data_IF_655194363557
#
_entry.id   IF_655194363557
#
_cell.length_a   1.000
_cell.length_b   1.000
_cell.length_c   1.000
_cell.angle_alpha   90.00
_cell.angle_beta   90.00
_cell.angle_gamma   90.00
#
_symmetry.space_group_name_H-M   'P 1'
#
loop_
_entity.id
_entity.type
_entity.pdbx_description
1 polymer ?
#
# COMPACT_ATOMS: atom_id res chain seq x y z
N UNK A 1 58.32 -15.22 60.95
CA UNK A 1 58.86 -13.94 61.08
C UNK A 1 58.01 -13.07 60.56
N UNK A 2 56.91 -12.42 61.10
CA UNK A 2 56.80 -11.25 61.89
C UNK A 2 57.39 -10.33 60.85
N UNK A 3 56.96 -9.23 60.36
CA UNK A 3 56.29 -8.20 61.10
C UNK A 3 55.45 -6.97 59.81
N UNK A 4 54.03 -6.76 59.82
CA UNK A 4 53.28 -5.58 60.68
C UNK A 4 53.85 -4.29 60.45
N UNK A 5 53.48 -3.21 59.47
CA UNK A 5 52.64 -2.03 59.92
C UNK A 5 52.52 -1.21 59.01
N UNK A 6 51.49 -0.38 59.28
CA UNK A 6 50.78 1.18 59.21
C UNK A 6 51.04 1.80 57.58
N UNK A 7 50.14 2.08 57.04
CA UNK A 7 48.92 2.94 57.62
C UNK A 7 49.49 4.41 57.36
N UNK A 8 48.77 5.04 56.20
CA UNK A 8 48.46 6.42 56.06
C UNK A 8 47.51 6.82 54.69
N UNK A 9 46.85 7.54 54.75
CA UNK A 9 45.33 7.75 54.40
C UNK A 9 46.14 8.96 53.30
N UNK A 10 45.57 9.54 52.37
CA UNK A 10 45.77 10.74 51.99
C UNK A 10 44.32 10.66 50.97
N UNK A 11 43.62 11.64 51.23
CA UNK A 11 42.98 12.36 50.34
C UNK A 11 43.34 13.11 48.99
N UNK A 12 43.50 12.70 48.18
CA UNK A 12 43.05 13.63 46.93
C UNK A 12 41.89 13.81 46.39
N UNK A 13 42.01 15.21 46.57
CA UNK A 13 40.83 16.34 45.61
C UNK A 13 40.55 15.57 44.15
N UNK A 14 39.25 15.05 43.92
CA UNK A 14 39.31 15.04 42.06
C UNK A 14 39.08 16.37 41.50
N UNK A 15 39.99 16.78 41.05
CA UNK A 15 39.47 17.99 39.85
C UNK A 15 38.66 17.30 38.61
N UNK A 16 37.54 17.63 38.56
CA UNK A 16 36.31 17.74 37.56
C UNK A 16 36.92 18.80 36.54
N UNK A 17 37.45 17.97 35.43
CA UNK A 17 37.52 18.50 34.03
C UNK A 17 36.62 18.49 33.39
N UNK A 18 35.66 19.43 32.70
CA UNK A 18 34.59 19.44 32.20
C UNK A 18 35.02 19.71 30.88
N UNK A 19 35.18 18.35 29.97
CA UNK A 19 35.87 18.64 28.68
C UNK A 19 34.00 18.78 27.78
N UNK A 20 34.14 19.77 27.35
CA UNK A 20 33.13 20.04 26.89
C UNK A 20 33.02 19.83 25.26
N UNK A 21 32.71 18.30 24.92
CA UNK A 21 32.42 18.38 23.31
C UNK A 21 31.76 18.52 22.74
N UNK A 22 31.43 19.27 21.79
CA UNK A 22 30.82 19.91 20.79
C UNK A 22 30.42 18.67 19.75
N UNK A 23 29.17 18.84 18.98
CA UNK A 23 29.36 17.95 18.08
C UNK A 23 29.15 15.85 18.02
N UNK A 24 27.72 15.80 18.34
CA UNK A 24 27.36 14.28 17.74
C UNK A 24 25.29 14.95 17.38
N UNK A 25 25.13 14.64 16.27
CA UNK A 25 23.79 14.72 15.91
C UNK A 25 23.19 13.72 16.91
N UNK A 26 22.17 13.93 17.94
CA UNK A 26 21.56 12.67 18.90
C UNK A 26 20.96 11.99 18.31
N UNK A 27 20.90 10.96 17.65
CA UNK A 27 20.09 9.82 17.37
C UNK A 27 18.88 9.76 18.54
N UNK A 28 17.59 10.38 18.17
CA UNK A 28 16.63 10.01 18.97
C UNK A 28 16.47 8.28 19.98
N UNK A 29 16.43 8.71 21.11
CA UNK A 29 16.35 7.32 21.67
C UNK A 29 14.76 6.59 21.82
N UNK A 30 14.20 5.58 22.08
CA UNK A 30 13.03 5.12 22.58
C UNK A 30 13.55 5.55 23.82
N UNK A 31 12.53 5.50 24.92
CA UNK A 31 12.91 5.69 26.44
C UNK A 31 12.50 4.58 27.10
N UNK A 32 12.90 4.08 27.87
CA UNK A 32 13.35 2.69 28.62
C UNK A 32 11.85 2.99 29.51
N UNK A 33 11.06 3.69 29.39
CA UNK A 33 9.64 3.69 30.25
C UNK A 33 8.75 4.07 29.50
N UNK A 34 7.26 3.84 29.49
CA UNK A 34 6.09 4.49 29.00
C UNK A 34 6.14 6.14 29.11
N UNK A 35 5.37 6.66 28.76
CA UNK A 35 5.43 8.39 28.39
C UNK A 35 3.54 7.99 28.58
N UNK A 36 3.39 9.29 29.51
CA UNK A 36 1.80 9.32 29.68
C UNK A 36 1.84 10.60 29.83
N UNK A 37 0.08 11.48 30.09
CA UNK A 37 -0.23 12.45 29.12
C UNK A 37 0.46 12.95 27.84
N UNK A 38 0.48 12.41 27.06
CA UNK A 38 0.93 12.87 25.46
C UNK A 38 0.53 13.73 25.35
N UNK A 39 1.10 14.63 24.59
CA UNK A 39 0.75 15.78 23.65
C UNK A 39 1.89 16.04 22.79
N UNK A 40 1.21 16.92 21.52
CA UNK A 40 1.91 17.29 20.15
C UNK A 40 2.23 18.42 20.28
N UNK A 41 3.51 18.80 19.94
CA UNK A 41 4.89 18.15 19.75
C UNK A 41 4.90 18.13 21.14
N UNK A 42 6.07 16.86 20.91
CA UNK A 42 6.68 16.76 22.47
C UNK A 42 8.01 17.45 22.39
N UNK A 43 8.39 17.63 23.73
CA UNK A 43 9.23 18.49 24.01
C UNK A 43 10.46 18.02 23.59
N UNK A 44 10.91 16.55 23.77
CA UNK A 44 12.08 16.02 22.90
C UNK A 44 11.88 15.13 22.04
N UNK A 45 12.69 15.31 21.22
CA UNK A 45 12.13 13.82 20.30
C UNK A 45 12.23 12.11 20.66
N UNK A 46 11.49 11.59 20.25
CA UNK A 46 11.03 10.24 20.62
C UNK A 46 11.12 9.05 19.85
N UNK A 47 11.78 7.92 19.77
CA UNK A 47 11.73 7.37 18.36
C UNK A 47 10.78 6.10 19.01
N UNK A 48 10.25 5.55 17.85
CA UNK A 48 9.37 4.58 18.08
C UNK A 48 10.05 3.41 16.39
N UNK A 49 10.42 2.13 16.82
CA UNK A 49 10.23 1.07 16.13
C UNK A 49 9.16 0.84 14.91
N UNK A 50 9.28 0.73 13.77
CA UNK A 50 8.30 0.09 12.88
C UNK A 50 8.76 -0.23 11.75
N UNK A 51 8.18 -1.75 11.40
CA UNK A 51 8.38 -2.24 10.15
C UNK A 51 7.48 -2.24 9.18
N UNK A 52 7.84 -2.29 7.62
CA UNK A 52 6.97 -1.88 6.68
C UNK A 52 7.05 -2.33 5.48
N UNK A 53 6.38 -2.59 4.80
CA UNK A 53 7.02 -2.58 2.92
C UNK A 53 6.16 -1.56 2.18
N UNK A 54 7.40 -1.35 1.32
CA UNK A 54 7.24 -0.27 0.43
C UNK A 54 7.81 -0.63 -1.28
N UNK A 55 7.15 -0.10 -1.81
CA UNK A 55 7.48 -0.14 -3.60
C UNK A 55 8.50 -0.25 -3.57
N UNK A 56 9.23 -0.82 -4.29
CA UNK A 56 10.97 -0.51 -5.09
C UNK A 56 11.14 0.97 -5.43
N UNK A 57 9.83 1.40 -5.86
CA UNK A 57 10.14 2.75 -6.64
C UNK A 57 9.91 4.00 -4.84
N UNK A 58 9.83 3.58 -4.38
CA UNK A 58 9.69 4.48 -2.75
C UNK A 58 11.43 4.57 -2.29
N UNK A 59 11.53 5.33 -1.67
CA UNK A 59 12.54 5.92 -0.87
C UNK A 59 12.88 4.71 0.18
N UNK A 60 14.33 4.07 -0.02
CA UNK A 60 14.67 2.75 0.49
C UNK A 60 14.47 3.49 2.58
N UNK A 61 14.34 4.55 2.75
CA UNK A 61 14.12 5.30 4.29
C UNK A 61 12.97 5.80 3.72
N UNK A 62 11.51 5.55 4.46
CA UNK A 62 10.51 6.20 4.58
C UNK A 62 10.80 7.54 5.05
N UNK A 63 11.84 8.29 5.95
CA UNK A 63 11.37 9.22 6.58
C UNK A 63 11.90 10.48 5.34
N UNK A 64 12.24 10.03 4.09
CA UNK A 64 12.84 10.34 3.14
C UNK A 64 11.56 11.49 2.25
N UNK A 65 10.37 10.61 2.73
CA UNK A 65 8.95 11.16 2.02
C UNK A 65 8.77 12.98 3.14
N UNK A 66 8.51 13.45 2.24
CA UNK A 66 8.11 15.22 3.13
C UNK A 66 7.08 14.66 3.71
N UNK A 67 5.85 13.76 3.81
CA UNK A 67 4.90 13.03 4.80
C UNK A 67 5.31 13.14 6.23
N UNK A 68 6.49 12.08 5.97
CA UNK A 68 7.28 11.48 7.62
C UNK A 68 7.76 12.87 8.01
N UNK A 69 8.30 13.66 7.15
CA UNK A 69 9.09 14.59 8.12
C UNK A 69 8.29 15.85 8.52
N UNK A 70 7.01 15.63 8.09
CA UNK A 70 6.36 16.64 8.70
C UNK A 70 5.57 16.08 9.40
N UNK A 71 5.41 14.81 9.83
CA UNK A 71 4.64 14.45 10.97
C UNK A 71 5.62 14.68 12.06
N UNK A 72 6.90 14.01 11.65
CA UNK A 72 8.24 14.23 13.02
C UNK A 72 8.07 15.71 13.35
N UNK A 73 8.03 16.74 12.57
CA UNK A 73 8.17 17.94 12.64
C UNK A 73 6.72 18.83 13.96
N UNK A 74 5.54 17.80 13.28
CA UNK A 74 4.44 18.43 14.05
C UNK A 74 4.26 17.26 15.26
N UNK A 75 4.99 16.40 15.54
CA UNK A 75 4.95 15.28 16.92
C UNK A 75 5.89 15.13 17.91
N UNK A 76 7.27 15.35 16.95
CA UNK A 76 8.56 15.26 17.86
C UNK A 76 9.00 14.22 18.15
N UNK A 77 8.15 12.69 17.31
CA UNK A 77 8.28 11.22 17.07
C UNK A 77 8.92 11.18 15.94
N UNK A 78 9.88 10.42 15.70
CA UNK A 78 10.95 10.04 14.42
C UNK A 78 10.50 8.79 14.84
N UNK A 79 10.42 8.21 13.49
CA UNK A 79 10.20 6.67 13.31
C UNK A 79 11.25 6.18 12.73
N UNK A 80 11.87 5.03 13.51
CA UNK A 80 12.94 4.17 13.33
C UNK A 80 12.51 2.64 12.54
N UNK A 81 12.64 3.17 10.97
CA UNK A 81 12.02 2.58 10.18
C UNK A 81 13.07 0.86 9.65
N UNK A 82 12.61 -0.40 9.51
CA UNK A 82 12.71 -1.28 9.56
C UNK A 82 11.90 -1.91 8.10
N UNK A 83 12.64 -1.00 6.38
CA UNK A 83 12.10 -1.52 6.05
C UNK A 83 11.92 -2.53 4.49
N UNK A 84 10.90 -2.70 3.89
CA UNK A 84 11.15 -4.45 3.02
C UNK A 84 10.55 -3.16 1.75
N UNK A 85 11.59 -4.19 0.72
CA UNK A 85 11.37 -3.72 -0.62
C UNK A 85 10.98 -5.07 -1.29
N UNK A 86 11.13 -6.25 -0.49
CA UNK A 86 10.52 -7.78 -1.05
C UNK A 86 10.50 -8.30 -0.47
N UNK A 87 9.73 -9.47 -0.75
CA UNK A 87 9.18 -10.88 0.15
C UNK A 87 8.95 -10.35 1.80
N UNK A 88 8.25 -9.25 1.70
CA UNK A 88 7.56 -8.67 3.10
C UNK A 88 7.17 -9.35 4.04
N UNK A 89 6.24 -10.66 3.53
CA UNK A 89 5.39 -11.79 4.34
C UNK A 89 6.15 -12.78 4.87
N UNK A 90 7.63 -13.04 4.42
CA UNK A 90 8.27 -14.24 5.03
C UNK A 90 8.82 -13.49 6.01
N UNK A 91 9.91 -12.21 5.67
CA UNK A 91 10.98 -11.66 6.66
C UNK A 91 9.82 -10.97 7.61
N UNK A 92 8.74 -10.38 7.38
CA UNK A 92 8.21 -10.20 8.85
C UNK A 92 8.00 -11.25 9.74
N UNK A 93 7.65 -12.81 9.14
CA UNK A 93 7.24 -13.85 9.58
C UNK A 93 8.32 -14.48 10.06
N UNK A 94 9.46 -14.08 9.50
CA UNK A 94 10.74 -14.76 10.43
C UNK A 94 11.35 -13.37 11.44
N UNK A 95 10.78 -11.97 11.46
CA UNK A 95 11.12 -11.26 12.61
C UNK A 95 10.31 -11.96 13.86
N UNK A 96 8.83 -12.06 13.35
CA UNK A 96 8.02 -12.91 14.36
C UNK A 96 8.79 -14.03 15.05
N UNK A 97 9.22 -14.68 14.53
CA UNK A 97 9.61 -15.77 14.85
C UNK A 97 11.07 -16.25 15.50
N UNK A 98 11.55 -15.12 15.31
CA UNK A 98 12.75 -14.67 15.82
C UNK A 98 12.69 -13.85 17.65
N UNK A 99 11.32 -13.66 17.74
CA UNK A 99 11.27 -12.57 18.34
C UNK A 99 11.43 -11.36 18.47
N UNK A 100 12.17 -10.72 17.40
CA UNK A 100 12.82 -9.26 17.01
C UNK A 100 11.40 -8.44 16.08
N UNK A 101 10.61 -8.09 17.35
CA UNK A 101 9.20 -7.72 17.35
C UNK A 101 9.77 -5.45 16.94
N UNK A 102 9.09 -4.81 16.37
CA UNK A 102 9.21 -3.38 16.01
C UNK A 102 7.90 -3.27 17.31
N UNK A 103 7.75 -1.77 17.71
CA UNK A 103 6.55 -1.14 18.36
C UNK A 103 5.41 -1.56 17.75
N UNK A 104 5.73 -1.15 16.69
CA UNK A 104 4.36 -1.30 15.76
C UNK A 104 4.84 -2.05 14.27
N UNK A 105 3.53 -2.48 13.46
CA UNK A 105 3.60 -3.05 11.95
C UNK A 105 3.13 -1.95 10.88
N UNK A 106 3.68 -1.81 10.05
CA UNK A 106 2.63 -0.62 9.57
C UNK A 106 2.90 -1.34 8.11
N UNK A 107 1.61 -1.02 6.98
CA UNK A 107 1.33 -1.72 6.04
C UNK A 107 1.18 -4.01 6.74
N UNK A 108 0.58 -3.60 7.62
CA UNK A 108 1.45 -5.21 8.54
C UNK A 108 0.98 -6.29 7.26
N UNK A 109 -0.02 -6.26 6.68
CA UNK A 109 -0.50 -7.24 5.60
C UNK A 109 -1.14 -8.42 6.27
N UNK A 110 -1.04 -8.52 7.48
CA UNK A 110 -2.14 -9.82 8.38
C UNK A 110 -3.14 -9.91 7.59
N UNK A 111 -3.03 -11.75 7.21
CA UNK A 111 -4.38 -11.93 7.15
C UNK A 111 -5.21 -11.88 8.34
N UNK A 112 -6.62 -12.88 8.46
CA UNK A 112 -7.62 -12.71 9.40
C UNK A 112 -6.87 -13.87 10.61
N UNK A 113 -5.92 -14.64 9.92
CA UNK A 113 -5.31 -16.00 10.73
C UNK A 113 -4.39 -15.31 11.45
N UNK A 114 -3.24 -14.62 10.84
CA UNK A 114 -2.32 -13.97 11.35
C UNK A 114 -2.55 -13.28 12.05
N UNK A 115 -3.98 -12.37 12.24
CA UNK A 115 -4.30 -11.53 13.50
C UNK A 115 -4.48 -12.40 14.51
N UNK A 116 -5.12 -13.36 14.54
CA UNK A 116 -5.88 -14.29 15.66
C UNK A 116 -4.35 -15.42 16.48
N UNK A 117 -3.20 -15.51 15.71
CA UNK A 117 -2.65 -16.50 15.43
C UNK A 117 -1.79 -15.55 16.54
N UNK A 118 -1.71 -14.22 16.07
CA UNK A 118 -0.32 -13.45 17.07
C UNK A 118 -1.21 -13.12 18.50
N UNK A 119 -2.31 -12.52 17.79
CA UNK A 119 -3.00 -12.54 19.60
C UNK A 119 -3.24 -13.45 20.43
N UNK A 120 -3.14 -14.79 20.53
CA UNK A 120 -2.95 -16.33 20.87
C UNK A 120 -1.79 -16.45 21.69
N UNK A 121 -0.86 -15.96 20.95
CA UNK A 121 0.54 -16.62 20.84
C UNK A 121 1.41 -14.68 22.02
N UNK A 122 0.22 -13.85 22.25
CA UNK A 122 0.68 -13.05 22.72
C UNK A 122 1.97 -11.75 21.62
N UNK A 123 2.01 -11.84 20.75
CA UNK A 123 2.86 -10.70 19.98
C UNK A 123 2.12 -9.67 19.36
N UNK A 124 1.00 -9.55 19.39
CA UNK A 124 0.31 -8.07 19.34
C UNK A 124 -0.96 -8.10 20.22
N UNK A 125 -1.46 -6.50 20.60
CA UNK A 125 -2.03 -6.25 21.57
C UNK A 125 -3.77 -6.52 21.07
N UNK A 126 -4.47 -6.21 21.88
CA UNK A 126 -5.90 -5.59 21.54
C UNK A 126 -6.03 -4.17 21.58
N UNK A 127 -6.96 -3.62 21.02
CA UNK A 127 -6.57 -1.84 20.58
C UNK A 127 -7.59 -1.08 21.43
N UNK A 128 -9.02 -1.67 21.24
CA UNK A 128 -9.93 -1.54 22.07
C UNK A 128 -10.10 -0.19 22.80
N UNK A 129 -9.02 -0.26 24.03
CA UNK A 129 -8.63 0.29 24.90
C UNK A 129 -8.19 1.75 24.66
N UNK A 130 -7.20 1.56 23.69
CA UNK A 130 -6.16 2.42 23.33
C UNK A 130 -7.05 3.44 22.21
N UNK A 131 -8.02 2.80 21.55
CA UNK A 131 -9.38 3.49 20.53
C UNK A 131 -9.55 4.41 21.39
N UNK A 132 -10.56 4.00 22.45
CA UNK A 132 -11.07 4.83 23.01
C UNK A 132 -10.54 5.82 23.99
N UNK A 133 -9.56 5.60 24.74
CA UNK A 133 -8.72 6.50 25.62
C UNK A 133 -7.91 7.15 24.89
N UNK A 134 -7.18 6.87 23.66
CA UNK A 134 -6.04 7.75 22.95
C UNK A 134 -6.33 8.42 21.37
N UNK A 135 -7.83 7.67 20.50
CA UNK A 135 -7.85 8.18 19.70
C UNK A 135 -8.77 8.21 18.98
N UNK A 136 -9.03 9.50 19.68
CA UNK A 136 -10.67 10.67 19.71
C UNK A 136 -11.20 10.61 17.40
N UNK A 137 -10.02 10.77 16.80
CA UNK A 137 -9.96 11.12 15.67
C UNK A 137 -10.37 9.24 14.89
N UNK A 138 -10.13 8.47 15.35
CA UNK A 138 -10.31 7.44 14.78
C UNK A 138 -12.22 6.82 15.28
N UNK A 139 -12.08 6.75 16.78
CA UNK A 139 -13.13 7.02 17.41
C UNK A 139 -14.22 7.57 16.81
N UNK A 140 -14.29 8.53 16.04
CA UNK A 140 -15.17 9.64 15.78
C UNK A 140 -15.74 8.96 14.29
N UNK A 141 -14.42 8.56 13.61
CA UNK A 141 -14.61 7.98 12.09
C UNK A 141 -15.59 6.26 12.68
N UNK A 142 -15.56 5.66 13.33
CA UNK A 142 -16.16 4.52 13.84
C UNK A 142 -17.38 4.80 14.22
N UNK A 143 -18.03 5.85 14.34
CA UNK A 143 -18.93 6.79 15.47
C UNK A 143 -19.87 6.94 13.66
N UNK A 144 -19.20 7.27 13.02
CA UNK A 144 -19.78 8.10 11.89
C UNK A 144 -19.85 6.57 10.72
N UNK A 145 -19.71 5.59 10.67
CA UNK A 145 -19.67 4.46 10.21
C UNK A 145 -19.18 3.11 10.64
N UNK A 146 -20.82 2.51 11.38
CA UNK A 146 -20.60 1.61 12.43
C UNK A 146 -19.98 0.00 11.84
N UNK A 147 -19.91 0.61 10.11
CA UNK A 147 -19.65 -0.56 9.56
C UNK A 147 -18.04 -0.61 9.53
N UNK A 148 -17.86 -0.20 9.77
CA UNK A 148 -15.90 -0.39 10.34
C UNK A 148 -15.66 -0.84 11.36
N UNK A 149 -16.49 -0.55 12.57
CA UNK A 149 -16.27 -1.56 13.84
C UNK A 149 -16.18 -2.66 13.63
N UNK A 150 -17.40 -3.22 12.48
CA UNK A 150 -17.92 -4.49 12.40
C UNK A 150 -16.79 -5.02 11.63
N UNK A 151 -16.02 -4.40 10.73
CA UNK A 151 -14.88 -5.30 9.88
C UNK A 151 -13.54 -5.28 10.37
N UNK A 152 -13.24 -4.91 11.09
CA UNK A 152 -11.91 -4.62 12.09
C UNK A 152 -12.04 -5.53 13.78
N UNK A 153 -13.87 -6.03 13.67
CA UNK A 153 -13.63 -7.06 15.11
C UNK A 153 -13.40 -8.24 14.23
N UNK A 154 -12.22 -9.18 15.23
CA UNK A 154 -11.91 -10.16 14.82
C UNK A 154 -13.41 -11.01 15.48
N UNK A 155 -13.18 -12.02 15.40
CA UNK A 155 -14.73 -13.08 15.90
C UNK A 155 -14.21 -13.42 17.24
N UNK A 156 -13.59 -13.10 17.85
CA UNK A 156 -13.47 -13.34 19.55
C UNK A 156 -13.62 -12.00 20.34
N UNK A 157 -14.27 -10.93 19.46
CA UNK A 157 -14.63 -9.50 19.74
C UNK A 157 -13.20 -8.59 20.02
N UNK A 158 -12.28 -8.76 19.87
CA UNK A 158 -11.34 -7.47 19.85
C UNK A 158 -10.92 -7.12 18.60
N UNK A 159 -10.30 -6.15 18.98
CA UNK A 159 -9.59 -5.17 17.44
C UNK A 159 -7.95 -5.45 17.28
N UNK A 160 -7.24 -6.09 16.80
CA UNK A 160 -6.05 -6.44 16.71
C UNK A 160 -5.03 -5.38 15.88
N UNK A 161 -6.38 -5.05 14.21
CA UNK A 161 -5.41 -4.02 13.89
C UNK A 161 -5.96 -2.82 13.50
N UNK A 162 -5.06 -1.59 13.05
CA UNK A 162 -5.96 -0.50 12.74
C UNK A 162 -6.22 -0.19 11.05
N UNK A 163 -7.23 0.05 10.29
CA UNK A 163 -7.29 0.17 8.96
C UNK A 163 -6.61 0.91 8.42
N UNK A 164 -5.98 0.86 7.45
CA UNK A 164 -6.15 1.74 6.23
C UNK A 164 -7.66 2.50 6.06
N UNK A 165 -8.01 3.58 5.95
CA UNK A 165 -9.23 4.53 5.47
C UNK A 165 -8.73 5.54 4.65
N UNK A 166 -9.71 5.69 3.79
CA UNK A 166 -9.31 6.92 2.97
C UNK A 166 -10.31 7.73 3.21
N UNK A 167 -10.46 8.75 5.05
CA UNK A 167 -11.31 9.43 5.15
C UNK A 167 -11.02 10.81 4.27
N UNK A 168 -11.91 11.22 3.85
CA UNK A 168 -12.45 12.73 3.18
C UNK A 168 -13.14 13.13 4.02
N UNK A 169 -13.88 12.76 5.13
CA UNK A 169 -15.21 13.76 6.02
C UNK A 169 -16.39 13.00 5.56
N UNK A 170 -17.19 13.51 6.38
CA UNK A 170 -18.50 12.92 6.26
C UNK A 170 -19.16 13.26 5.32
N UNK A 171 -19.84 12.19 4.62
CA UNK A 171 -20.51 11.84 3.16
C UNK A 171 -20.01 12.22 2.24
N UNK A 172 -18.58 11.83 2.18
CA UNK A 172 -17.79 12.07 1.00
C UNK A 172 -17.70 10.57 0.76
N UNK A 173 -17.87 10.15 -0.83
CA UNK A 173 -17.00 9.01 -1.28
C UNK A 173 -15.75 8.89 -1.20
N UNK A 174 -14.98 7.77 -1.37
CA UNK A 174 -13.27 7.18 -1.86
C UNK A 174 -13.16 7.56 -2.91
N UNK A 175 -12.06 8.08 -3.12
CA UNK A 175 -11.73 7.94 -4.40
C UNK A 175 -11.25 6.70 -4.87
N UNK A 176 -10.70 5.98 -4.20
CA UNK A 176 -9.90 4.32 -4.56
C UNK A 176 -11.54 3.46 -4.86
N UNK A 177 -12.11 4.03 -5.51
CA UNK A 177 -13.68 3.33 -6.31
C UNK A 177 -13.03 2.26 -7.06
N UNK A 178 -11.85 2.64 -8.09
CA UNK A 178 -11.36 1.82 -9.17
C UNK A 178 -9.96 1.47 -9.19
N UNK A 179 -9.87 0.07 -9.09
CA UNK A 179 -7.70 -0.23 -9.52
C UNK A 179 -8.03 0.06 -10.83
N UNK A 180 -6.68 -0.62 -10.69
CA UNK A 180 -6.40 -0.37 -11.91
C UNK A 180 -6.54 -0.10 -13.58
N UNK A 181 -5.91 0.60 -13.98
CA UNK A 181 -6.67 1.28 -15.66
C UNK A 181 -6.30 0.57 -16.67
N UNK A 182 -6.57 -0.22 -17.47
CA UNK A 182 -5.92 -0.77 -18.43
C UNK A 182 -5.25 0.64 -19.58
N UNK A 183 -4.07 0.67 -19.90
CA UNK A 183 -3.43 1.63 -21.14
C UNK A 183 -3.09 0.96 -22.46
N UNK A 184 -3.63 1.59 -23.10
CA UNK A 184 -3.16 1.19 -24.68
C UNK A 184 -2.36 2.45 -25.22
N UNK A 185 -1.31 1.75 -26.29
CA UNK A 185 -0.37 2.42 -26.89
C UNK A 185 -1.14 2.79 -28.49
N UNK A 186 -1.03 4.19 -28.32
CA UNK A 186 -2.06 4.74 -29.42
C UNK A 186 -1.03 5.37 -30.46
N UNK A 187 0.27 5.49 -30.49
CA UNK A 187 0.99 5.72 -31.53
C UNK A 187 1.13 4.18 -32.46
N UNK A 188 1.31 3.04 -31.44
CA UNK A 188 0.81 2.02 -32.37
C UNK A 188 0.17 2.02 -33.00
N UNK A 189 -1.41 2.16 -32.56
CA UNK A 189 -2.92 2.02 -33.71
C UNK A 189 -2.85 3.90 -34.52
N UNK A 190 -2.58 4.56 -34.40
CA UNK A 190 -1.53 5.36 -35.22
C UNK A 190 -1.16 4.83 -36.77
N UNK A 191 0.24 4.48 -36.02
CA UNK A 191 1.27 3.81 -36.68
C UNK A 191 0.23 2.71 -37.87
N UNK A 192 -0.13 2.00 -37.43
CA UNK A 192 -0.71 0.81 -38.14
C UNK A 192 -2.18 1.15 -38.97
N UNK A 193 -3.20 2.73 -38.69
CA UNK A 193 -4.50 3.15 -38.88
C UNK A 193 -5.30 2.11 -38.23
N UNK A 194 -5.06 1.56 -36.90
CA UNK A 194 -6.52 1.89 -36.60
C UNK A 194 -7.27 2.12 -35.54
N UNK A 195 -8.23 2.23 -35.30
CA UNK A 195 -9.01 2.80 -34.27
C UNK A 195 -8.84 2.57 -32.85
N UNK A 196 -8.98 2.82 -31.99
CA UNK A 196 -9.35 3.14 -30.42
C UNK A 196 -10.71 1.89 -30.38
N UNK A 197 -9.97 0.71 -29.72
CA UNK A 197 -11.15 -0.34 -29.86
C UNK A 197 -12.03 0.38 -28.24
N UNK A 198 -13.79 -0.38 -28.84
CA UNK A 198 -14.81 -0.25 -28.24
C UNK A 198 -15.16 -1.48 -28.17
N UNK A 199 -14.99 -2.64 -28.43
CA UNK A 199 -15.41 -4.23 -27.64
C UNK A 199 -14.17 -5.18 -27.96
N UNK A 200 -14.85 -6.06 -27.69
CA UNK A 200 -13.66 -6.89 -26.85
C UNK A 200 -13.48 -7.56 -28.45
N UNK A 201 -14.00 -7.73 -29.05
CA UNK A 201 -13.75 -8.29 -30.70
C UNK A 201 -12.77 -7.29 -31.43
N UNK A 202 -13.02 -6.87 -31.03
CA UNK A 202 -12.04 -4.75 -31.88
C UNK A 202 -11.08 -5.02 -30.96
N UNK A 203 -10.54 -5.34 -29.49
CA UNK A 203 -9.80 -5.63 -29.03
C UNK A 203 -8.51 -6.77 -29.08
N UNK A 204 -9.13 -7.99 -29.51
CA UNK A 204 -8.90 -8.91 -30.19
C UNK A 204 -8.03 -8.73 -31.39
N UNK A 205 -8.33 -7.90 -32.57
CA UNK A 205 -8.03 -7.46 -33.82
C UNK A 205 -6.83 -6.29 -33.38
N UNK A 206 -6.56 -5.63 -32.63
CA UNK A 206 -5.93 -4.67 -32.60
C UNK A 206 -4.56 -5.56 -31.54
N UNK A 207 -4.52 -6.19 -30.97
CA UNK A 207 -3.80 -7.20 -30.22
C UNK A 207 -3.02 -7.80 -31.40
N UNK A 208 -3.95 -8.36 -32.63
CA UNK A 208 -3.11 -9.64 -33.34
C UNK A 208 -2.34 -8.47 -34.46
N UNK A 209 -2.98 -7.24 -34.60
CA UNK A 209 -1.79 -6.71 -35.30
C UNK A 209 -0.98 -5.84 -34.53
N UNK A 210 -0.77 -5.58 -33.24
CA UNK A 210 0.38 -5.52 -32.88
C UNK A 210 1.14 -6.40 -32.89
N UNK A 211 1.01 -7.60 -32.51
CA UNK A 211 1.66 -8.97 -32.61
C UNK A 211 2.57 -8.94 -33.95
N UNK A 212 1.83 -8.87 -35.19
CA UNK A 212 2.46 -9.26 -36.62
C UNK A 212 2.86 -7.68 -37.18
N UNK A 213 2.28 -6.94 -36.92
CA UNK A 213 2.41 -6.04 -38.30
C UNK A 213 4.00 -4.42 -37.69
N UNK A 214 4.60 -5.09 -36.61
CA UNK A 214 5.88 -4.09 -36.49
C UNK A 214 5.12 -2.60 -35.97
N UNK A 215 4.99 -2.06 -35.10
CA UNK A 215 4.05 -1.14 -34.75
C UNK A 215 5.08 0.10 -34.47
N UNK A 216 5.87 -0.62 -33.77
CA UNK A 216 7.04 0.00 -33.30
C UNK A 216 8.18 0.60 -34.71
N UNK A 217 8.13 -0.14 -35.66
CA UNK A 217 9.30 0.16 -36.74
C UNK A 217 10.60 -0.18 -36.45
N UNK A 218 10.54 -1.12 -35.69
CA UNK A 218 12.13 -0.79 -35.10
C UNK A 218 12.86 -2.40 -36.00
N UNK A 219 12.10 -3.79 -37.07
CA UNK A 219 12.27 -4.41 -37.88
C UNK A 219 12.42 -5.45 -37.15
N UNK A 220 11.97 -5.57 -35.32
CA UNK A 220 11.74 -6.46 -34.86
C UNK A 220 10.74 -7.25 -34.06
N UNK A 221 10.42 -8.61 -34.01
CA UNK A 221 9.55 -8.98 -33.39
C UNK A 221 9.32 -8.96 -31.81
N UNK A 222 9.37 -8.19 -31.10
CA UNK A 222 9.44 -7.61 -29.94
C UNK A 222 8.59 -7.10 -28.98
N UNK A 223 7.16 -7.06 -30.11
CA UNK A 223 6.20 -6.31 -28.90
C UNK A 223 5.38 -7.21 -28.33
N UNK A 224 5.10 -6.85 -27.48
CA UNK A 224 4.26 -7.23 -26.38
C UNK A 224 2.54 -7.13 -26.14
N UNK A 225 2.19 -8.23 -27.35
CA UNK A 225 0.50 -7.07 -27.31
C UNK A 225 -0.24 -6.91 -25.95
N UNK A 226 -0.36 -7.72 -25.05
CA UNK A 226 -0.58 -7.35 -23.97
C UNK A 226 0.05 -7.70 -22.45
N UNK A 227 0.42 -7.19 -21.34
CA UNK A 227 1.17 -7.57 -20.49
C UNK A 227 0.45 -7.38 -19.06
N UNK A 228 0.42 -8.19 -17.91
CA UNK A 228 -0.11 -7.82 -17.01
C UNK A 228 1.16 -8.77 -15.31
N UNK A 229 0.65 -8.15 -14.46
CA UNK A 229 1.33 -8.90 -13.52
C UNK A 229 0.00 -9.78 -12.75
N UNK A 230 0.62 -11.22 -11.78
CA UNK A 230 -0.39 -12.16 -11.46
C UNK A 230 -0.15 -12.21 -9.87
N UNK A 231 0.09 -10.53 -9.12
CA UNK A 231 0.74 -10.92 -7.85
C UNK A 231 -0.17 -10.96 -6.57
N UNK A 232 -1.58 -10.98 -7.15
CA UNK A 232 -2.98 -10.72 -6.83
C UNK A 232 -3.26 -8.81 -6.35
N UNK A 233 -2.13 -8.09 -7.06
CA UNK A 233 -2.18 -7.27 -7.02
C UNK A 233 -3.18 -6.16 -7.88
N UNK A 234 -2.74 -4.74 -8.56
CA UNK A 234 -3.44 -4.13 -8.83
C UNK A 234 -3.50 -4.06 -10.32
N UNK A 235 -2.06 -4.83 -10.86
CA UNK A 235 -1.45 -4.94 -12.36
C UNK A 235 -2.19 -5.89 -12.89
N UNK A 236 -3.58 -6.58 -12.77
CA UNK A 236 -4.06 -7.43 -13.41
C UNK A 236 -4.89 -7.11 -14.62
N UNK A 237 -4.98 -8.61 -15.30
CA UNK A 237 -6.11 -8.16 -16.63
C UNK A 237 -7.66 -8.66 -16.34
N UNK A 238 -7.50 -8.96 -14.56
CA UNK A 238 -9.04 -8.80 -14.43
C UNK A 238 -9.87 -7.48 -14.52
N UNK A 239 -9.46 -6.35 -14.93
CA UNK A 239 -10.45 -5.53 -15.32
C UNK A 239 -11.03 -5.61 -16.31
N UNK A 240 -10.55 -6.43 -17.44
CA UNK A 240 -11.63 -6.65 -18.67
C UNK A 240 -12.34 -7.63 -18.38
N UNK A 241 -12.51 -8.29 -17.35
CA UNK A 241 -13.79 -9.52 -16.95
C UNK A 241 -15.20 -8.39 -17.15
N UNK A 242 -15.16 -6.87 -16.54
CA UNK A 242 -16.29 -6.30 -16.94
C UNK A 242 -16.92 -5.93 -18.25
N UNK A 243 -16.09 -6.96 -18.71
CA UNK A 243 -16.64 -6.26 -20.45
C UNK A 243 -17.77 -7.89 -20.43
N UNK A 244 -17.93 -8.62 -19.66
CA UNK A 244 -18.37 -10.19 -19.38
C UNK A 244 -19.31 -9.96 -18.66
N UNK A 245 -19.97 -8.66 -18.38
CA UNK A 245 -21.44 -8.39 -17.15
C UNK A 245 -21.13 -8.47 -16.26
N UNK A 246 -19.46 -9.13 -15.37
CA UNK A 246 -19.35 -9.31 -14.49
C UNK A 246 -17.96 -8.29 -14.16
N UNK A 247 -18.50 -7.98 -12.39
CA UNK A 247 -17.79 -7.33 -11.88
C UNK A 247 -16.91 -8.92 -10.99
N UNK A 248 -15.47 -8.96 -11.48
CA UNK A 248 -14.69 -9.83 -10.00
C UNK A 248 -13.53 -9.18 -9.45
N UNK A 249 -13.46 -9.77 -8.45
CA UNK A 249 -11.95 -9.79 -7.33
C UNK A 249 -11.71 -10.84 -7.26
N UNK A 250 -10.46 -10.70 -6.62
CA UNK A 250 -9.59 -11.32 -5.99
C UNK A 250 -10.16 -12.81 -4.86
N UNK A 251 -11.42 -12.54 -4.37
CA UNK A 251 -12.15 -13.44 -3.64
C UNK A 251 -13.21 -14.37 -4.27
N UNK A 252 -13.70 -13.65 -5.74
CA UNK A 252 -14.73 -14.03 -6.69
C UNK A 252 -15.98 -13.63 -5.81
N UNK A 253 -15.82 -12.41 -5.03
CA UNK A 253 -17.28 -12.50 -4.60
C UNK A 253 -17.66 -11.09 -5.21
N UNK A 254 -18.94 -10.55 -4.86
CA UNK A 254 -19.16 -9.39 -5.71
C UNK A 254 -20.91 -9.05 -4.68
N UNK A 255 -20.51 -8.12 -3.89
CA UNK A 255 -21.59 -7.42 -3.67
C UNK A 255 -22.71 -6.68 -4.05
N UNK A 256 -23.76 -7.04 -4.49
CA UNK A 256 -24.89 -6.75 -4.94
C UNK A 256 -25.69 -5.43 -4.24
N UNK A 257 -26.37 -4.25 -5.21
CA UNK A 257 -27.02 -2.96 -4.67
C UNK A 257 -27.66 -3.75 -3.49
N UNK A 258 -28.75 -5.07 -3.39
CA UNK A 258 -29.74 -5.12 -3.08
C UNK A 258 -29.04 -5.81 -1.39
N UNK A 259 -27.75 -5.86 -1.12
CA UNK A 259 -27.09 -6.83 -0.15
C UNK A 259 -26.92 -8.22 -0.41
N UNK A 260 -27.39 -8.71 -1.43
CA UNK A 260 -26.91 -10.15 -1.88
C UNK A 260 -25.34 -10.52 -2.14
N UNK A 261 -24.96 -11.85 -2.27
CA UNK A 261 -23.36 -11.87 -1.94
C UNK A 261 -23.38 -12.82 -3.43
N UNK A 262 -22.97 -12.76 -4.46
CA UNK A 262 -22.38 -13.33 -5.65
C UNK A 262 -21.24 -13.97 -5.76
N UNK A 263 -21.22 -15.66 -5.76
CA UNK A 263 -19.77 -16.16 -6.13
C UNK A 263 -19.49 -16.24 -7.61
N UNK A 264 -18.94 -15.51 -7.88
CA UNK A 264 -18.58 -14.62 -9.68
C UNK A 264 -17.76 -15.73 -10.19
N UNK A 265 -16.96 -16.77 -9.75
CA UNK A 265 -16.19 -17.82 -10.47
C UNK A 265 -17.16 -18.95 -11.14
N UNK A 266 -18.62 -19.06 -10.83
CA UNK A 266 -19.16 -20.21 -11.11
C UNK A 266 -19.93 -20.14 -12.21
N UNK A 267 -20.40 -18.52 -12.70
CA UNK A 267 -21.11 -18.24 -13.21
C UNK A 267 -20.71 -18.16 -15.00
N UNK A 268 -21.54 -17.64 -15.71
CA UNK A 268 -21.38 -18.54 -17.46
C UNK A 268 -20.84 -17.10 -17.62
N UNK A 269 -21.21 -15.79 -17.44
CA UNK A 269 -20.27 -14.58 -17.58
C UNK A 269 -18.97 -14.58 -17.60
N UNK A 270 -18.31 -15.09 -16.19
CA UNK A 270 -16.86 -15.37 -15.86
C UNK A 270 -16.11 -16.56 -16.68
N UNK A 271 -17.19 -17.41 -17.31
CA UNK A 271 -16.59 -18.73 -17.88
C UNK A 271 -16.64 -17.67 -19.17
N UNK A 272 -17.09 -16.99 -19.95
CA UNK A 272 -17.36 -16.68 -21.36
C UNK A 272 -16.03 -15.50 -21.24
N UNK A 273 -15.64 -15.17 -20.08
CA UNK A 273 -14.04 -14.09 -19.83
C UNK A 273 -12.44 -15.14 -20.09
N UNK A 274 -13.44 -16.29 -19.44
CA UNK A 274 -11.88 -16.90 -19.06
C UNK A 274 -11.63 -17.61 -21.00
N UNK A 275 -13.44 -18.25 -20.92
CA UNK A 275 -12.35 -18.39 -22.55
C UNK A 275 -12.20 -17.42 -23.93
N UNK A 276 -12.32 -15.92 -23.25
CA UNK A 276 -11.72 -15.39 -23.97
C UNK A 276 -10.61 -14.58 -23.92
N UNK A 277 -9.81 -14.60 -22.65
CA UNK A 277 -8.78 -14.60 -22.24
C UNK A 277 -7.72 -16.15 -22.59
N UNK A 278 -8.56 -16.82 -22.71
CA UNK A 278 -7.98 -18.57 -23.22
C UNK A 278 -7.62 -18.27 -24.79
N UNK A 279 -8.27 -17.83 -25.20
CA UNK A 279 -8.63 -17.42 -26.86
C UNK A 279 -7.07 -16.38 -27.32
N UNK A 280 -6.98 -15.90 -26.24
CA UNK A 280 -5.80 -14.70 -26.05
C UNK A 280 -4.23 -15.51 -26.37
N UNK A 281 -4.44 -16.23 -25.21
CA UNK A 281 -3.36 -16.72 -24.85
C UNK A 281 -2.93 -18.22 -25.71
N UNK A 282 -3.94 -18.83 -26.33
CA UNK A 282 -3.39 -19.92 -27.17
C UNK A 282 -2.90 -19.05 -28.81
N UNK A 283 -3.20 -18.03 -28.68
CA UNK A 283 -3.28 -16.73 -30.32
C UNK A 283 -1.40 -15.93 -29.83
N UNK A 284 -1.43 -16.40 -28.44
CA UNK A 284 0.51 -15.63 -28.44
C UNK A 284 0.20 -14.55 -27.86
N UNK A 285 -0.60 -13.79 -27.86
CA UNK A 285 -0.82 -12.20 -27.78
C UNK A 285 -0.79 -11.53 -25.75
N UNK A 286 -1.21 -12.83 -25.30
CA UNK A 286 -0.38 -12.49 -23.39
C UNK A 286 1.04 -12.72 -23.62
N UNK A 287 1.87 -11.76 -23.12
CA UNK A 287 3.09 -12.05 -22.80
C UNK A 287 3.34 -13.17 -21.70
N UNK A 288 4.32 -13.90 -22.18
CA UNK A 288 4.48 -15.87 -21.56
C UNK A 288 4.76 -15.26 -20.03
N UNK A 289 5.82 -14.35 -19.69
CA UNK A 289 6.32 -13.94 -18.47
C UNK A 289 5.14 -13.53 -17.73
N UNK A 290 4.06 -13.17 -18.22
CA UNK A 290 2.83 -12.10 -16.92
C UNK A 290 2.63 -13.25 -15.96
N UNK A 291 2.44 -14.48 -16.20
CA UNK A 291 1.85 -14.85 -14.91
C UNK A 291 2.73 -15.30 -13.64
N UNK A 292 4.40 -14.75 -14.25
CA UNK A 292 5.32 -15.43 -13.41
C UNK A 292 6.43 -14.08 -12.94
N UNK A 293 6.15 -13.04 -14.09
CA UNK A 293 7.25 -11.93 -13.88
C UNK A 293 6.65 -11.22 -12.62
N UNK A 294 7.73 -10.27 -11.95
CA UNK A 294 7.50 -9.23 -11.22
C UNK A 294 7.80 -8.22 -11.48
N UNK A 295 7.07 -7.03 -10.64
CA UNK A 295 7.57 -5.59 -11.02
C UNK A 295 8.29 -5.12 -11.37
N UNK A 296 9.58 -5.64 -11.45
CA UNK A 296 10.83 -5.20 -11.67
C UNK A 296 10.88 -5.19 -13.42
N UNK A 297 10.70 -6.75 -13.52
CA UNK A 297 10.35 -6.98 -15.02
C UNK A 297 9.54 -6.28 -15.74
N UNK A 298 8.37 -6.26 -14.68
CA UNK A 298 7.11 -5.53 -15.83
C UNK A 298 7.74 -3.84 -16.23
N UNK A 299 8.35 -3.22 -15.09
CA UNK A 299 8.50 -1.95 -15.44
C UNK A 299 9.46 -1.92 -16.80
N UNK A 300 10.76 -2.72 -16.28
CA UNK A 300 11.80 -2.80 -17.53
C UNK A 300 11.10 -2.65 -18.71
N UNK A 301 10.26 -3.45 -19.10
CA UNK A 301 9.37 -4.10 -20.88
C UNK A 301 8.81 -2.54 -20.74
N UNK A 302 7.63 -2.13 -19.98
CA UNK A 302 7.38 -0.68 -19.75
C UNK A 302 7.78 0.28 -20.11
N UNK A 303 9.17 0.77 -19.89
CA UNK A 303 10.04 1.44 -20.10
C UNK A 303 10.81 1.78 -21.21
N UNK A 304 11.02 0.42 -21.89
CA UNK A 304 11.33 0.28 -23.46
C UNK A 304 10.16 -0.07 -24.03
N UNK A 305 8.73 0.43 -23.76
CA UNK A 305 7.59 0.83 -24.53
C UNK A 305 7.30 -0.41 -25.26
N UNK A 306 7.16 -1.92 -25.03
CA UNK A 306 7.34 -2.98 -25.58
C UNK A 306 5.71 -3.32 -25.39
N UNK A 307 4.77 -2.71 -24.83
CA UNK A 307 3.35 -3.46 -24.58
C UNK A 307 2.82 -2.46 -25.25
N UNK A 308 1.48 -3.36 -26.38
CA UNK A 308 0.06 -2.66 -26.62
C UNK A 308 -0.72 -2.47 -25.09
N UNK A 309 -0.71 -3.48 -24.55
CA UNK A 309 -1.66 -2.58 -23.61
C UNK A 309 -1.31 -3.43 -22.62
N UNK A 310 -1.09 -2.63 -21.64
CA UNK A 310 -0.78 -2.84 -19.70
C UNK A 310 -1.57 -2.26 -18.52
N UNK A 311 -1.55 -3.15 -17.58
CA UNK A 311 -2.52 -2.42 -16.39
C UNK A 311 -1.84 -1.83 -15.54
N UNK A 312 -2.20 -0.49 -15.23
CA UNK A 312 -1.70 0.38 -13.66
C UNK A 312 -2.37 1.39 -13.53
N UNK A 313 -2.60 2.14 -12.59
CA UNK A 313 -3.11 3.28 -12.16
C UNK A 313 -2.81 4.72 -12.76
N UNK A 314 -1.32 4.95 -12.95
CA UNK A 314 -0.69 6.07 -13.58
C UNK A 314 0.25 5.16 -14.45
N UNK A 315 0.00 5.47 -15.40
CA UNK A 315 1.35 5.34 -17.03
C UNK A 315 2.80 5.46 -16.29
N UNK A 316 3.09 6.32 -15.59
CA UNK A 316 4.03 7.03 -15.53
C UNK A 316 5.05 5.76 -14.30
N UNK A 317 4.43 5.33 -14.07
CA UNK A 317 4.83 3.93 -13.25
C UNK A 317 5.44 2.78 -13.93
N UNK A 318 4.67 2.95 -15.37
CA UNK A 318 5.60 1.38 -16.34
C UNK A 318 6.27 2.48 -17.46
N UNK A 319 5.39 2.77 -17.96
CA UNK A 319 6.19 3.13 -19.60
C UNK A 319 6.53 4.67 -19.52
N UNK A 320 6.54 5.22 -18.19
CA UNK A 320 6.85 6.54 -18.01
C UNK A 320 6.01 7.78 -18.41
N UNK A 321 5.79 9.02 -18.06
CA UNK A 321 5.29 9.97 -18.38
C UNK A 321 5.73 10.70 -19.52
N UNK A 322 4.95 9.62 -20.58
CA UNK A 322 4.42 9.57 -21.94
C UNK A 322 3.09 9.94 -22.64
N UNK A 323 3.67 10.43 -23.65
CA UNK A 323 1.90 10.24 -24.50
C UNK A 323 1.56 9.70 -25.29
N UNK A 324 2.15 8.46 -25.54
CA UNK A 324 2.40 7.23 -26.29
C UNK A 324 1.18 6.13 -25.96
N UNK A 325 0.99 6.29 -24.64
CA UNK A 325 -0.14 5.52 -24.10
C UNK A 325 -1.78 6.25 -23.45
N UNK A 326 -2.84 5.54 -23.92
CA UNK A 326 -4.13 6.72 -23.34
C UNK A 326 -4.71 5.50 -22.84
N UNK A 327 -5.60 5.50 -21.15
CA UNK A 327 -6.70 4.85 -20.76
C UNK A 327 -7.65 3.93 -21.89
N UNK A 328 -7.61 2.95 -21.87
CA UNK A 328 -8.41 1.84 -22.42
C UNK A 328 -9.90 2.06 -22.61
N UNK A 329 -11.05 2.12 -23.24
CA UNK A 329 -12.27 2.91 -22.68
C UNK A 329 -12.67 1.49 -22.67
N UNK A 330 -14.04 0.87 -21.58
CA UNK A 330 -14.65 0.09 -21.34
C UNK A 330 -15.34 -0.42 -22.57
N UNK A 331 -14.82 -1.51 -22.94
CA UNK A 331 -14.84 -2.33 -23.83
C UNK A 331 -16.78 -2.97 -23.58
N UNK A 332 -17.96 -2.94 -24.85
CA UNK A 332 -18.65 -3.70 -24.78
C UNK A 332 -18.03 -5.10 -25.24
N UNK A 333 -18.73 -5.90 -24.51
CA UNK A 333 -18.90 -8.00 -24.58
C UNK A 333 -19.41 -7.91 -25.21
N UNK A 334 -19.41 -9.36 -25.37
CA UNK A 334 -21.02 -10.41 -26.40
C UNK A 334 -22.07 -10.02 -26.38
N UNK A 335 -22.57 -9.19 -25.24
CA UNK A 335 -23.94 -8.80 -24.75
C UNK A 335 -24.07 -7.35 -25.53
N UNK A 336 -23.14 -6.63 -25.91
CA UNK A 336 -23.24 -5.17 -26.54
C UNK A 336 -23.44 -4.24 -24.92
N UNK A 337 -23.66 -5.11 -23.95
CA UNK A 337 -23.09 -3.37 -22.70
C UNK A 337 -21.46 -3.60 -22.47
N UNK A 338 -21.62 -2.18 -21.92
CA UNK A 338 -20.14 -1.70 -21.36
C UNK A 338 -20.28 -1.80 -19.71
N UNK A 339 -19.35 -2.23 -19.09
CA UNK A 339 -19.10 -2.40 -17.32
C UNK A 339 -17.87 -2.79 -17.42
N UNK A 340 -16.85 -1.79 -16.42
CA UNK A 340 -15.90 -2.18 -15.66
C UNK A 340 -16.42 -3.20 -14.42
N UNK A 341 -15.12 -3.79 -13.95
CA UNK A 341 -14.88 -4.39 -12.80
C UNK A 341 -15.07 -3.76 -11.77
N UNK A 342 -15.92 -3.62 -11.01
CA UNK A 342 -16.07 -3.80 -9.52
C UNK A 342 -15.13 -4.05 -8.62
N UNK A 343 -14.99 -3.31 -7.52
CA UNK A 343 -13.75 -3.65 -6.57
C UNK A 343 -14.99 -3.01 -5.62
N UNK A 344 -14.90 -4.34 -4.21
CA UNK A 344 -14.99 -3.93 -3.14
C UNK A 344 -14.85 -2.85 -2.49
N UNK A 345 -14.21 -1.88 -2.93
CA UNK A 345 -12.96 -1.59 -2.35
C UNK A 345 -13.91 0.25 -1.78
N UNK A 346 -14.19 0.10 -0.63
CA UNK A 346 -14.65 1.10 0.34
C UNK A 346 -13.71 2.41 0.50
N UNK A 347 -12.41 2.05 -0.24
CA UNK A 347 -11.55 3.12 0.55
C UNK A 347 -11.04 2.57 2.42
N UNK A 348 -11.28 1.46 2.12
CA UNK A 348 -10.97 0.66 3.34
C UNK A 348 -9.88 -0.43 3.54
N UNK A 349 -9.02 -0.68 4.54
CA UNK A 349 -8.27 -2.06 3.77
C UNK A 349 -8.05 -2.10 5.91
N UNK A 350 -8.23 -3.28 6.11
CA UNK A 350 -8.35 -3.87 7.72
C UNK A 350 -7.04 -3.86 8.59
N UNK A 351 -5.88 -4.56 7.53
CA UNK A 351 -5.05 -5.25 8.19
C UNK A 351 -3.42 -4.32 8.15
N UNK A 352 -3.56 -3.33 8.25
CA UNK A 352 -2.45 -1.65 7.84
C UNK A 352 -1.84 -1.97 9.36
N UNK A 353 -2.31 -1.18 10.14
CA UNK A 353 -1.57 -1.73 11.57
C UNK A 353 -1.64 -2.09 12.86
N UNK A 354 -0.76 -3.11 12.89
CA UNK A 354 -0.58 -3.53 14.55
C UNK A 354 0.34 -3.37 15.57
N UNK A 355 -0.32 -3.03 16.80
CA UNK A 355 0.75 -2.63 17.76
C UNK A 355 1.20 -3.82 18.24
N UNK A 356 2.40 -4.38 18.44
CA UNK A 356 3.35 -5.48 19.38
C UNK A 356 3.18 -5.47 20.50
N UNK A 357 3.31 -6.25 21.48
CA UNK A 357 3.87 -6.42 22.56
C UNK A 357 4.87 -5.96 23.08
N UNK A 358 5.97 -5.50 22.27
CA UNK A 358 7.22 -4.99 22.70
C UNK A 358 7.16 -3.78 22.71
N UNK A 359 5.90 -2.93 22.54
CA UNK A 359 5.78 -1.32 22.43
C UNK A 359 6.10 -1.09 23.88
N UNK A 360 6.24 0.03 24.24
CA UNK A 360 6.38 0.36 25.72
C UNK A 360 6.15 1.82 25.99
N UNK A 361 5.18 2.34 24.46
CA UNK A 361 5.15 3.22 24.76
C UNK A 361 3.47 3.95 24.05
N UNK A 362 2.76 2.69 24.22
CA UNK A 362 1.09 2.48 23.91
C UNK A 362 0.53 4.04 23.40
N UNK A 363 0.46 4.54 24.40
CA UNK A 363 -0.53 5.90 24.58
C UNK A 363 0.30 6.82 23.48
N UNK A 364 1.80 6.61 23.10
CA UNK A 364 2.42 7.65 22.12
C UNK A 364 2.07 7.07 20.71
N UNK A 365 1.74 5.86 20.82
CA UNK A 365 1.80 5.13 19.39
C UNK A 365 0.43 5.33 19.07
N UNK A 366 -0.79 5.03 19.78
CA UNK A 366 -2.14 5.33 19.53
C UNK A 366 -2.16 6.83 19.50
N UNK A 367 -2.11 7.50 20.40
CA UNK A 367 -1.89 9.01 19.22
C UNK A 367 -1.17 9.82 18.22
N UNK A 368 -0.22 9.13 17.90
CA UNK A 368 0.37 9.31 17.08
C UNK A 368 0.02 8.94 15.44
N UNK A 369 -0.08 7.54 15.42
CA UNK A 369 -1.66 6.57 14.40
C UNK A 369 -2.41 7.66 14.38
N UNK A 370 -3.40 8.01 15.21
CA UNK A 370 -4.67 8.49 15.34
C UNK A 370 -4.43 9.80 14.92
N UNK A 371 -3.60 10.69 14.45
CA UNK A 371 -3.61 11.60 13.20
C UNK A 371 -3.78 11.36 11.80
N UNK A 372 -3.57 10.10 11.57
CA UNK A 372 -3.74 9.34 10.48
C UNK A 372 -4.75 9.77 9.86
N UNK A 373 -6.19 9.70 10.81
CA UNK A 373 -7.27 9.48 10.61
C UNK A 373 -8.03 11.07 10.56
N UNK A 374 -7.64 12.25 10.28
CA UNK A 374 -7.92 13.54 10.09
C UNK A 374 -7.77 13.87 8.72
N UNK A 375 -9.01 14.47 8.54
CA UNK A 375 -9.29 14.20 6.60
C UNK A 375 -8.59 14.33 6.09
N UNK A 376 -7.61 15.66 6.52
CA UNK A 376 -6.91 16.02 5.36
C UNK A 376 -5.03 15.26 5.52
N UNK A 377 -4.82 15.37 6.46
CA UNK A 377 -3.89 13.89 6.78
C UNK A 377 -4.08 12.34 6.07
N UNK A 378 -4.84 12.08 6.22
CA UNK A 378 -5.64 10.72 5.29
C UNK A 378 -5.44 11.22 3.71
N UNK A 379 -5.89 12.28 3.15
CA UNK A 379 -5.76 12.53 1.58
C UNK A 379 -4.13 12.56 1.76
N UNK A 380 -3.32 13.37 2.38
CA UNK A 380 -1.87 13.15 1.96
C UNK A 380 -1.19 12.32 2.20
N UNK A 381 -1.48 11.02 3.01
CA UNK A 381 -0.70 9.83 3.07
C UNK A 381 -1.13 8.88 2.06
N UNK A 382 -2.23 9.02 1.21
CA UNK A 382 -2.61 8.52 -0.55
C UNK A 382 -1.75 9.01 -1.15
N UNK A 383 -1.94 10.77 -1.27
CA UNK A 383 -1.81 11.38 -2.71
C UNK A 383 -1.03 12.36 -2.44
N UNK A 384 -0.29 12.40 -2.06
CA UNK A 384 0.78 13.60 -1.50
C UNK A 384 0.60 14.26 -0.50
N UNK A 385 1.58 15.40 0.00
CA UNK A 385 2.08 16.46 0.66
C UNK A 385 0.86 17.64 -0.01
N UNK A 386 -0.04 18.55 0.48
CA UNK A 386 -0.33 19.66 -0.23
C UNK A 386 0.20 20.97 1.03
N UNK A 387 0.21 21.53 0.03
CA UNK A 387 0.31 23.41 0.35
C UNK A 387 2.36 23.43 0.65
N UNK A 388 3.04 22.56 0.19
CA UNK A 388 4.36 22.69 0.43
C UNK A 388 4.92 23.34 -1.12
N UNK A 389 5.30 24.41 -1.21
CA UNK A 389 5.57 25.33 -1.87
C UNK A 389 6.90 24.37 -3.20
N UNK A 390 7.92 23.91 -2.15
CA UNK A 390 8.58 23.20 -3.10
C UNK A 390 8.25 21.57 -3.92
N UNK A 391 6.18 21.46 -4.09
CA UNK A 391 5.91 20.43 -4.51
C UNK A 391 4.94 20.75 -5.36
N UNK A 392 4.35 20.10 -6.25
CA UNK A 392 3.46 20.56 -7.27
C UNK A 392 2.10 20.05 -6.58
N UNK A 393 0.70 20.36 -6.03
CA UNK A 393 0.07 19.49 -5.32
C UNK A 393 -0.68 18.86 -6.41
N UNK A 394 -0.89 17.71 -5.83
CA UNK A 394 -1.70 16.48 -6.60
C UNK A 394 -2.97 16.51 -6.74
N UNK A 395 -4.16 17.16 -5.95
CA UNK A 395 -5.04 17.50 -5.40
C UNK A 395 -5.52 18.66 -4.84
N UNK A 396 -6.68 19.37 -4.99
CA UNK A 396 -7.02 20.56 -4.64
C UNK A 396 -8.46 20.82 -3.40
N UNK A 397 -8.24 21.24 -1.72
CA UNK A 397 -8.99 20.86 -1.25
C UNK A 397 -10.09 21.86 -1.59
N UNK A 398 -11.21 22.01 -1.77
CA UNK A 398 -12.49 22.43 -1.79
C UNK A 398 -13.29 22.60 -0.73
N UNK A 399 -13.30 23.86 0.12
CA UNK A 399 -14.46 23.90 1.24
C UNK A 399 -15.99 23.20 0.83
#
# INVERSE_FOLDING_TARGET
>A
MRAKYLGTALLSTATVLTLAACGSSGGASSPDYELTDVSFPLEETVSLKMSTSSSPLAPADPNEKLIFQRLEEQSGVNIEWKNYSSDYIEKRNLDISSGDLPDAMWNAGASDYDLLSWAEDGIIIPLEDLINEHMPNFKKVLDENPEYLAMITAPDGHIYSLPWIEELGQDKESIHTVNDIPWINVDWLEALGLEMPQTTDELMVVLEAFKTQDPNGNGEADEIPISFINDGGNEDMKFLFGAFGIGDNDDHLVVNDDGTIDFTADNEEFKNGVAYFNEMYNKELIDVEAFEQDWNAYMAKGKEQLFGVYFTWDKANVSGANDSYEPLPALAGPWGEKHVTRTNGFGFSRDRFVITSANKNLELTAKWVDQMYVPIQSVQNNWGTYGDETQQNIFEYVE
#
